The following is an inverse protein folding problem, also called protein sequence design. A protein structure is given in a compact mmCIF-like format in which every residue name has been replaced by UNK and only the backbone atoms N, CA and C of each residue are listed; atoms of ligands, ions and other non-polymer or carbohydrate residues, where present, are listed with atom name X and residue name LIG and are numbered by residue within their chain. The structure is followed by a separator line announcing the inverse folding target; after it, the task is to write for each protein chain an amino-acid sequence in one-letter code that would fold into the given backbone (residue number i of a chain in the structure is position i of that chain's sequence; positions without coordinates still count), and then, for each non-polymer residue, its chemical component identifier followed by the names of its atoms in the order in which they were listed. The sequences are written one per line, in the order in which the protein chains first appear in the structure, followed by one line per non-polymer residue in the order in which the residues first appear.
data_IF_970660674323
#
_entry.id   IF_970660674323
#
_cell.length_a   1.000
_cell.length_b   1.000
_cell.length_c   1.000
_cell.angle_alpha   90.00
_cell.angle_beta   90.00
_cell.angle_gamma   90.00
#
_symmetry.space_group_name_H-M   'P 1'
#
loop_
_entity.id
_entity.type
_entity.pdbx_description
1 polymer ?
#
# COMPACT_ATOMS: atom_id res chain seq x y z
N UNK A 1 -18.89 17.30 -0.90
CA UNK A 1 -19.91 16.58 -0.38
C UNK A 1 -20.49 15.83 -1.70
N UNK A 2 -20.84 16.52 -2.93
CA UNK A 2 -21.26 16.07 -4.13
C UNK A 2 -20.15 14.53 -4.71
N UNK A 3 -18.73 15.66 -4.68
CA UNK A 3 -17.57 14.36 -5.16
C UNK A 3 -17.78 13.13 -4.47
N UNK A 4 -17.38 13.09 -3.17
CA UNK A 4 -17.68 11.53 -2.20
C UNK A 4 -18.77 10.53 -2.25
N UNK A 5 -20.31 11.11 -3.23
CA UNK A 5 -21.22 10.53 -3.19
C UNK A 5 -21.29 9.65 -4.34
N UNK A 6 -20.77 10.78 -5.57
CA UNK A 6 -20.49 10.20 -6.96
C UNK A 6 -19.08 9.02 -6.82
N UNK A 7 -18.08 9.23 -6.38
CA UNK A 7 -17.22 8.34 -6.06
C UNK A 7 -18.40 6.78 -5.38
N UNK A 8 -18.75 7.04 -4.69
CA UNK A 8 -19.72 6.20 -3.98
C UNK A 8 -20.28 5.03 -5.08
N UNK A 9 -20.94 5.68 -6.07
CA UNK A 9 -21.97 5.36 -7.53
C UNK A 9 -20.96 4.47 -7.90
N UNK A 10 -19.71 5.19 -8.12
CA UNK A 10 -18.98 4.62 -9.02
C UNK A 10 -18.04 3.04 -8.59
N UNK A 11 -17.83 3.36 -7.43
CA UNK A 11 -16.90 2.31 -6.84
C UNK A 11 -18.19 0.55 -6.55
N UNK A 12 -19.99 1.24 -6.65
CA UNK A 12 -20.31 0.08 -6.04
C UNK A 12 -20.31 -0.75 -7.69
N UNK A 13 -20.20 0.02 -8.63
CA UNK A 13 -20.30 -0.62 -10.00
C UNK A 13 -19.97 -2.45 -10.25
N UNK A 14 -20.52 -3.09 -10.37
CA UNK A 14 -20.39 -4.32 -10.71
C UNK A 14 -18.58 -4.77 -11.25
N UNK A 15 -18.10 -3.85 -12.66
CA UNK A 15 -17.15 -4.07 -13.02
C UNK A 15 -16.04 -4.12 -11.98
N UNK A 16 -16.24 -2.64 -10.92
CA UNK A 16 -15.29 -2.33 -10.45
C UNK A 16 -15.24 -2.79 -9.29
N UNK A 17 -16.15 -3.35 -9.14
CA UNK A 17 -16.03 -4.19 -7.67
C UNK A 17 -15.55 -5.76 -8.31
N UNK A 18 -15.72 -6.49 -9.42
CA UNK A 18 -14.93 -7.66 -9.73
C UNK A 18 -13.13 -7.41 -9.63
N UNK A 19 -12.83 -6.04 -10.24
CA UNK A 19 -11.51 -5.76 -10.62
C UNK A 19 -11.02 -5.61 -9.02
N UNK A 20 -11.60 -4.85 -8.05
CA UNK A 20 -10.98 -4.62 -6.87
C UNK A 20 -11.09 -5.70 -5.89
N UNK A 21 -11.84 -6.99 -6.20
CA UNK A 21 -11.94 -8.24 -5.66
C UNK A 21 -10.50 -8.90 -6.25
N UNK A 22 -10.59 -8.85 -7.86
CA UNK A 22 -9.29 -9.40 -7.73
C UNK A 22 -7.89 -8.46 -7.79
N UNK A 23 -7.80 -7.62 -7.90
CA UNK A 23 -7.06 -6.54 -7.58
C UNK A 23 -6.59 -6.98 -6.02
N UNK A 24 -7.30 -6.94 -5.20
CA UNK A 24 -7.09 -7.32 -3.75
C UNK A 24 -6.47 -8.86 -3.23
N UNK A 25 -7.26 -9.85 -4.15
CA UNK A 25 -7.23 -11.21 -3.77
C UNK A 25 -5.10 -11.63 -4.43
N UNK A 26 -4.79 -10.41 -5.49
CA UNK A 26 -3.44 -10.55 -6.02
C UNK A 26 -2.53 -9.83 -5.10
N UNK A 27 -3.61 -8.97 -4.85
CA UNK A 27 -2.26 -8.01 -3.65
C UNK A 27 -2.12 -8.93 -2.14
N UNK A 28 -3.09 -9.59 -1.97
CA UNK A 28 -2.88 -10.77 -0.91
C UNK A 28 -1.93 -11.63 -0.92
N UNK A 29 -1.98 -12.50 -2.29
CA UNK A 29 -1.07 -13.50 -2.88
C UNK A 29 0.35 -12.59 -2.47
N UNK A 30 0.70 -11.54 -3.16
CA UNK A 30 1.79 -10.97 -3.86
C UNK A 30 2.75 -10.75 -2.34
N UNK A 31 1.50 -10.46 -0.73
CA UNK A 31 2.32 -9.66 -0.10
C UNK A 31 2.61 -11.21 1.02
N UNK A 32 1.94 -12.23 0.78
CA UNK A 32 1.93 -13.52 1.50
C UNK A 32 3.62 -13.95 1.07
N UNK A 33 4.20 -13.48 -0.24
CA UNK A 33 5.36 -13.62 -0.69
C UNK A 33 6.63 -12.96 0.29
N UNK A 34 7.25 -13.86 1.12
CA UNK A 34 8.40 -13.18 2.21
C UNK A 34 9.20 -12.16 1.11
N UNK A 35 9.47 -11.46 1.00
CA UNK A 35 10.82 -10.17 0.33
C UNK A 35 9.82 -10.00 -0.77
N UNK A 36 8.85 -10.34 -1.14
CA UNK A 36 7.56 -9.67 -1.96
C UNK A 36 7.28 -8.36 -1.42
N UNK A 37 7.44 -7.07 -2.12
CA UNK A 37 7.11 -5.92 -1.16
C UNK A 37 5.85 -5.46 -1.71
N UNK A 38 4.50 -4.77 -0.97
CA UNK A 38 3.81 -3.84 -1.71
C UNK A 38 4.11 -3.33 -2.90
N UNK A 39 5.09 -2.58 -2.75
CA UNK A 39 5.31 -1.36 -4.15
C UNK A 39 5.43 -2.26 -5.06
N UNK A 40 6.01 -3.08 -5.11
CA UNK A 40 6.51 -4.39 -5.99
C UNK A 40 5.03 -4.89 -6.99
N UNK A 41 4.28 -4.92 -5.74
CA UNK A 41 2.97 -5.75 -6.20
C UNK A 41 2.35 -4.35 -7.16
N UNK A 42 2.21 -3.26 -6.52
CA UNK A 42 1.96 -2.16 -7.30
C UNK A 42 2.55 -1.61 -8.75
N UNK A 43 3.97 -1.74 -8.81
CA UNK A 43 4.45 -1.79 -9.93
C UNK A 43 4.07 -2.40 -11.16
N UNK A 44 3.95 -3.90 -10.30
CA UNK A 44 3.34 -5.02 -11.11
C UNK A 44 2.19 -4.50 -11.79
N UNK A 45 0.94 -3.56 -11.41
CA UNK A 45 0.17 -3.37 -11.14
C UNK A 45 0.03 -2.45 -12.82
N UNK A 46 0.24 -1.22 -12.56
CA UNK A 46 0.49 -0.58 -13.54
C UNK A 46 0.25 -0.55 -14.80
N UNK A 47 0.91 -1.81 -15.30
CA UNK A 47 1.25 -1.69 -17.22
C UNK A 47 -0.55 -2.08 -17.24
N UNK A 48 -1.10 -2.61 -16.28
CA UNK A 48 -2.69 -3.09 -16.82
C UNK A 48 -3.62 -1.99 -16.64
N UNK A 49 -3.20 -0.94 -15.37
CA UNK A 49 -3.93 0.33 -15.02
C UNK A 49 -3.98 1.22 -16.15
N UNK A 50 -3.11 1.05 -16.76
CA UNK A 50 -2.58 2.75 -17.56
C UNK A 50 -3.78 2.54 -19.23
N UNK A 51 -4.11 1.42 -19.54
CA UNK A 51 -5.14 1.05 -20.41
C UNK A 51 -6.87 1.24 -19.85
N UNK A 52 -6.64 1.30 -18.44
CA UNK A 52 -8.35 1.46 -18.07
C UNK A 52 -8.86 2.86 -17.97
N UNK A 53 -10.10 3.15 -17.69
CA UNK A 53 -10.96 4.17 -17.24
C UNK A 53 -10.18 4.90 -15.81
N UNK A 54 -10.09 5.93 -15.54
CA UNK A 54 -8.79 6.47 -14.39
C UNK A 54 -9.78 5.81 -13.61
N UNK A 55 -10.94 6.15 -13.04
CA UNK A 55 -11.48 5.23 -11.54
C UNK A 55 -11.19 3.68 -11.48
N UNK A 56 -11.20 2.37 -12.89
CA UNK A 56 -11.22 1.33 -12.37
C UNK A 56 -9.59 0.82 -12.09
N UNK A 57 -8.52 1.92 -12.93
CA UNK A 57 -7.16 1.79 -13.06
C UNK A 57 -6.54 2.58 -11.37
N UNK A 58 -7.44 3.00 -10.47
CA UNK A 58 -6.83 3.84 -9.43
C UNK A 58 -7.69 2.76 -8.65
N UNK A 59 -8.77 2.24 -8.67
CA UNK A 59 -9.59 1.06 -7.56
C UNK A 59 -8.75 0.00 -7.78
N UNK A 60 -8.41 -0.77 -8.56
CA UNK A 60 -7.24 -1.85 -8.60
C UNK A 60 -5.69 -1.25 -8.04
N UNK A 61 -5.47 -0.58 -8.20
CA UNK A 61 -4.16 -0.08 -7.19
C UNK A 61 -4.43 0.21 -5.92
N UNK A 62 -5.47 0.62 -6.15
CA UNK A 62 -5.54 1.11 -4.33
C UNK A 62 -6.32 -0.10 -3.58
N UNK A 63 -6.92 -1.39 -4.38
CA UNK A 63 -7.11 -2.71 -3.73
C UNK A 63 -5.51 -3.83 -3.87
N UNK A 64 -5.17 -3.64 -4.63
CA UNK A 64 -3.71 -4.06 -4.50
C UNK A 64 -3.00 -3.97 -3.57
N UNK A 65 -2.73 -2.33 -3.13
CA UNK A 65 -2.26 -2.13 -1.94
C UNK A 65 -2.92 -2.60 -0.96
N UNK A 66 -4.33 -2.62 -0.57
CA UNK A 66 -5.01 -2.88 0.67
C UNK A 66 -4.86 -4.31 0.71
N UNK A 67 -4.77 -5.42 -0.21
CA UNK A 67 -4.71 -6.75 -0.15
C UNK A 67 -3.12 -6.95 0.23
N UNK A 68 -1.88 -6.47 -0.90
CA UNK A 68 -0.37 -6.11 0.16
C UNK A 68 -0.21 -5.98 1.74
N UNK A 69 -0.67 -5.09 1.89
CA UNK A 69 -1.28 -4.87 3.35
C UNK A 69 -0.91 -5.81 4.35
N UNK A 70 -2.44 -6.79 3.92
CA UNK A 70 -3.01 -7.95 4.74
C UNK A 70 -2.03 -9.20 4.46
N UNK A 71 -2.03 -9.23 3.28
CA UNK A 71 -0.94 -10.51 2.87
C UNK A 71 0.48 -10.23 3.62
N UNK A 72 0.91 -9.37 3.42
CA UNK A 72 2.71 -9.37 4.60
C UNK A 72 2.31 -9.83 6.07
N UNK A 73 0.97 -9.36 6.49
CA UNK A 73 0.60 -9.94 7.80
C UNK A 73 0.48 -11.46 7.93
N UNK A 74 0.61 -12.40 6.77
CA UNK A 74 0.01 -13.55 6.36
C UNK A 74 1.44 -14.26 6.78
N UNK A 75 2.25 -13.75 6.18
CA UNK A 75 3.56 -14.52 5.84
C UNK A 75 4.75 -13.57 6.93
N UNK A 76 4.18 -12.59 7.71
CA UNK A 76 4.61 -12.48 9.08
C UNK A 76 4.50 -13.29 10.10
N UNK A 77 3.13 -13.14 10.20
CA UNK A 77 2.71 -14.04 11.52
C UNK A 77 2.73 -15.54 11.61
N UNK A 78 3.13 -15.91 10.14
CA UNK A 78 2.78 -17.61 10.03
C UNK A 78 4.33 -18.22 9.87
N UNK A 79 5.02 -17.26 9.03
CA UNK A 79 6.35 -17.70 8.14
C UNK A 79 7.71 -17.49 9.57
N UNK A 80 7.13 -16.33 10.11
CA UNK A 80 8.04 -15.39 11.07
C UNK A 80 8.97 -14.54 9.60
N UNK A 81 9.11 -14.54 8.10
CA UNK A 81 9.62 -13.32 7.50
C UNK A 81 8.75 -12.74 6.61
N UNK A 82 8.70 -11.33 7.67
CA UNK A 82 7.64 -10.09 7.21
C UNK A 82 8.15 -10.09 5.28
N UNK A 83 6.83 -9.79 4.64
CA UNK A 83 6.92 -9.34 3.37
C UNK A 83 7.21 -8.10 2.98
N UNK A 84 7.29 -7.13 3.94
CA UNK A 84 7.44 -5.94 3.60
C UNK A 84 8.28 -5.42 5.13
N UNK A 85 9.07 -4.53 4.82
CA UNK A 85 9.89 -3.96 5.93
C UNK A 85 8.34 -3.58 7.33
N UNK A 86 7.99 -2.47 6.82
CA UNK A 86 6.62 -1.96 7.97
C UNK A 86 6.12 -2.93 8.64
N UNK A 87 5.93 -4.31 8.20
CA UNK A 87 5.41 -5.86 8.59
C UNK A 87 6.48 -6.50 9.58
N UNK A 88 7.69 -5.53 9.88
CA UNK A 88 8.80 -6.11 10.77
C UNK A 88 7.70 -6.93 12.43
N UNK A 89 7.05 -5.48 12.92
CA UNK A 89 6.86 -5.18 14.08
C UNK A 89 5.70 -6.12 14.18
N UNK A 90 5.28 -6.59 13.38
CA UNK A 90 4.00 -7.85 13.68
C UNK A 90 4.57 -8.98 13.60
N UNK A 91 5.49 -9.34 13.50
CA UNK A 91 6.95 -10.74 13.60
C UNK A 91 6.73 -10.66 15.04
N UNK A 92 7.17 -9.88 15.76
CA UNK A 92 7.71 -9.86 17.07
C UNK A 92 6.37 -10.45 17.87
N UNK A 93 5.24 -10.32 17.40
CA UNK A 93 3.61 -10.27 18.72
C UNK A 93 3.05 -11.44 17.57
N UNK A 94 3.19 -11.81 16.11
CA UNK A 94 2.01 -12.81 15.75
C UNK A 94 3.00 -14.01 15.36
N UNK A 95 4.50 -14.09 15.33
CA UNK A 95 5.05 -15.36 15.31
C UNK A 95 5.49 -16.20 16.30
N UNK A 96 5.65 -15.21 17.38
CA UNK A 96 5.03 -16.23 18.92
C UNK A 96 4.18 -16.80 19.23
N UNK A 97 2.93 -15.77 19.07
CA UNK A 97 1.58 -16.22 19.24
C UNK A 97 0.73 -17.63 18.02
N UNK A 98 1.09 -17.80 17.26
CA UNK A 98 1.02 -18.35 15.79
C UNK A 98 2.10 -19.64 16.30
N UNK A 99 3.27 -19.74 16.77
CA UNK A 99 4.09 -20.89 17.63
C UNK A 99 3.52 -21.26 18.62
N UNK A 100 3.21 -20.36 19.57
CA UNK A 100 1.89 -21.22 20.41
C UNK A 100 0.74 -21.47 20.49
N UNK A 101 0.41 -22.43 19.60
CA UNK A 101 -0.55 -22.85 18.57
C UNK A 101 -1.64 -22.26 18.83
N UNK A 102 -1.77 -20.87 18.78
CA UNK A 102 -2.69 -19.74 18.32
C UNK A 102 -2.45 -18.91 16.83
N UNK A 103 -2.79 -19.57 15.91
CA UNK A 103 -2.06 -18.83 14.91
C UNK A 103 -3.34 -18.38 14.11
N UNK A 104 -4.62 -18.50 14.55
CA UNK A 104 -5.91 -18.07 13.60
C UNK A 104 -6.32 -16.71 14.99
N UNK A 105 -5.56 -16.61 16.26
CA UNK A 105 -6.17 -15.53 16.34
C UNK A 105 -4.73 -14.32 16.52
N UNK A 106 -3.39 -14.80 15.92
CA UNK A 106 -2.50 -14.24 15.77
C UNK A 106 -3.01 -13.00 14.31
N UNK A 107 -3.69 -13.94 13.74
CA UNK A 107 -4.06 -13.43 12.23
C UNK A 107 -5.58 -12.39 12.62
N UNK A 108 -5.98 -12.84 13.72
CA UNK A 108 -7.77 -12.30 14.02
C UNK A 108 -7.37 -11.00 14.39
N UNK A 109 -6.00 -10.80 14.93
CA UNK A 109 -5.86 -9.13 16.03
C UNK A 109 -5.08 -8.97 14.58
N UNK A 110 -4.45 -9.03 13.98
CA UNK A 110 -3.68 -8.15 12.99
C UNK A 110 -4.39 -7.84 11.85
N UNK A 111 -5.41 -8.61 11.41
CA UNK A 111 -6.65 -8.59 10.56
C UNK A 111 -7.27 -7.07 11.11
N UNK A 112 -7.63 -7.38 11.99
CA UNK A 112 -8.84 -6.02 12.66
C UNK A 112 -7.84 -4.96 12.61
N UNK A 113 -6.38 -4.89 13.31
CA UNK A 113 -5.41 -3.75 13.09
C UNK A 113 -5.19 -3.54 12.01
N UNK A 114 -5.19 -4.01 10.71
CA UNK A 114 -4.65 -3.32 10.10
C UNK A 114 -6.24 -2.78 9.13
N UNK A 115 -7.40 -3.36 9.28
CA UNK A 115 -8.97 -2.79 9.01
C UNK A 115 -8.83 -1.40 9.01
N UNK A 116 -8.46 -1.14 10.82
CA UNK A 116 -9.27 -0.28 11.41
C UNK A 116 -7.84 0.92 11.13
N UNK A 117 -7.00 0.21 10.80
CA UNK A 117 -5.90 1.14 9.79
C UNK A 117 -6.15 1.39 8.64
N UNK A 118 -6.57 0.86 7.92
CA UNK A 118 -7.01 1.38 6.88
C UNK A 118 -7.88 2.61 6.60
N UNK A 119 -9.12 1.66 7.61
CA UNK A 119 -10.33 2.55 7.84
C UNK A 119 -9.62 4.16 8.06
N UNK A 120 -9.24 4.51 9.56
CA UNK A 120 -8.46 5.88 9.56
C UNK A 120 -8.07 6.52 8.77
N UNK A 121 -7.00 5.73 7.74
CA UNK A 121 -5.66 6.34 7.09
C UNK A 121 -6.87 6.57 5.80
N UNK A 122 -7.74 6.13 5.64
CA UNK A 122 -8.67 6.47 4.62
C UNK A 122 -9.68 7.88 4.69
N UNK A 123 -9.90 8.04 5.96
CA UNK A 123 -10.91 9.26 6.31
C UNK A 123 -9.73 10.20 6.70
N UNK A 124 -8.44 9.78 6.71
CA UNK A 124 -7.83 10.82 7.09
C UNK A 124 -7.18 11.59 5.26
N UNK A 125 -7.09 10.33 4.86
CA UNK A 125 -7.20 10.90 3.09
C UNK A 125 -8.06 11.59 2.47
N UNK A 126 -9.20 11.20 2.91
CA UNK A 126 -10.48 12.10 2.73
C UNK A 126 -10.90 13.61 2.70
N UNK A 127 -10.18 13.72 4.20
CA UNK A 127 -10.33 15.31 4.77
C UNK A 127 -9.08 16.21 4.55
N UNK A 128 -7.72 15.35 4.09
CA UNK A 128 -6.59 16.44 3.66
C UNK A 128 -6.42 16.33 1.86
N UNK A 129 -6.92 15.25 1.66
CA UNK A 129 -6.82 15.17 -0.34
C UNK A 129 -6.89 16.31 -0.82
N UNK A 130 -8.32 16.97 -0.31
CA UNK A 130 -8.54 18.46 -0.85
C UNK A 130 -7.24 19.47 -0.86
N UNK A 131 -6.91 19.69 0.27
CA UNK A 131 -5.86 20.43 1.09
C UNK A 131 -4.44 20.32 0.00
N UNK A 132 -4.03 19.04 -0.22
CA UNK A 132 -2.89 19.02 -0.76
C UNK A 132 -3.33 18.40 -2.30
N UNK A 133 -4.40 18.56 -2.97
CA UNK A 133 -4.26 18.99 -3.90
C UNK A 133 -4.14 20.20 -4.43
N UNK A 134 -4.64 21.33 -3.99
CA UNK A 134 -4.19 22.28 -4.46
C UNK A 134 -3.41 23.16 -4.26
N UNK A 135 -2.37 22.17 -3.47
CA UNK A 135 -0.67 22.49 -3.50
C UNK A 135 -0.35 21.63 -4.55
N UNK A 136 -0.46 20.61 -4.57
CA UNK A 136 0.37 20.24 -5.57
C UNK A 136 0.28 20.42 -7.44
N UNK A 137 -1.11 20.90 -7.05
CA UNK A 137 -1.40 21.77 -8.74
C UNK A 137 -0.86 23.22 -8.62
N UNK A 138 -0.32 23.66 -8.41
CA UNK A 138 0.62 24.39 -7.71
C UNK A 138 2.20 24.75 -8.50
N UNK A 139 2.64 23.28 -8.34
CA UNK A 139 3.76 22.96 -8.59
C UNK A 139 4.20 22.83 -9.79
N UNK A 140 5.46 24.27 -9.72
CA UNK A 140 5.63 24.21 -11.60
C UNK A 140 7.20 23.04 -11.14
N UNK A 141 7.68 23.31 -12.71
CA UNK A 141 9.06 22.94 -12.97
C UNK A 141 10.12 22.94 -12.30
N UNK A 142 10.32 24.38 -11.22
CA UNK A 142 11.19 24.61 -9.80
C UNK A 142 10.78 23.34 -8.62
N UNK A 143 9.66 23.46 -8.42
CA UNK A 143 9.39 22.41 -7.31
C UNK A 143 9.34 21.11 -7.31
N UNK A 144 8.55 20.78 -8.67
CA UNK A 144 9.22 19.22 -9.04
C UNK A 144 10.29 18.86 -8.88
N UNK A 145 11.76 19.95 -9.40
CA UNK A 145 12.74 19.43 -9.76
C UNK A 145 13.53 19.55 -7.94
N UNK A 146 13.07 20.28 -7.07
CA UNK A 146 13.82 20.67 -5.99
C UNK A 146 12.70 19.15 -4.91
N UNK A 147 11.75 18.59 -5.73
CA UNK A 147 10.78 17.77 -4.57
C UNK A 147 11.92 16.24 -4.93
N UNK A 148 12.70 15.98 -5.89
CA UNK A 148 12.91 15.18 -6.94
C UNK A 148 14.04 15.12 -6.20
N UNK A 149 14.75 16.23 -6.16
CA UNK A 149 16.27 16.37 -5.70
C UNK A 149 16.45 16.26 -3.92
N UNK A 150 15.23 16.92 -3.42
CA UNK A 150 15.29 16.28 -1.78
C UNK A 150 15.01 14.93 -1.66
N UNK A 151 14.55 14.22 -2.79
CA UNK A 151 13.72 12.63 -2.47
C UNK A 151 15.09 12.30 -2.76
N UNK A 152 15.92 12.41 -3.79
CA UNK A 152 17.40 11.61 -4.19
C UNK A 152 18.09 11.70 -2.49
N UNK A 153 18.54 13.03 -2.55
CA UNK A 153 19.14 13.48 -1.12
C UNK A 153 18.93 12.28 0.09
N UNK A 154 17.66 12.16 -0.04
CA UNK A 154 17.20 11.49 1.41
C UNK A 154 17.40 9.94 1.68
N UNK A 155 17.15 9.54 0.56
CA UNK A 155 17.68 8.46 -0.30
C UNK A 155 18.64 7.66 -0.21
N UNK A 156 19.71 8.86 -0.67
CA UNK A 156 21.40 8.88 -0.82
C UNK A 156 21.61 8.81 0.72
N UNK A 157 21.04 9.20 1.63
CA UNK A 157 21.40 9.68 2.88
C UNK A 157 21.00 8.21 3.59
N UNK A 158 20.24 7.89 3.76
CA UNK A 158 19.58 6.20 4.37
C UNK A 158 20.07 5.15 3.59
N UNK A 159 20.91 5.22 2.68
CA UNK A 159 21.69 4.72 1.97
C UNK A 159 23.04 3.99 2.52
N UNK A 160 23.51 4.87 3.94
CA UNK A 160 24.31 4.63 4.89
C UNK A 160 26.51 4.88 3.75
N UNK A 161 27.26 3.72 4.43
CA UNK A 161 28.29 3.82 3.35
C UNK A 161 28.72 4.07 1.99
N UNK A 162 27.60 3.91 1.13
CA UNK A 162 27.87 3.90 -0.06
C UNK A 162 26.63 4.84 -0.85
N UNK A 163 27.20 5.91 -0.72
CA UNK A 163 26.55 7.68 -1.28
C UNK A 163 26.41 7.29 -2.83
N UNK A 164 27.06 6.54 -3.55
CA UNK A 164 27.15 5.94 -5.26
C UNK A 164 25.56 5.37 -5.05
N UNK A 165 25.80 4.10 -4.74
CA UNK A 165 24.77 2.81 -4.74
C UNK A 165 23.18 3.75 -4.40
N UNK A 166 23.18 4.65 -3.11
CA UNK A 166 22.21 5.20 -2.83
C UNK A 166 21.41 6.22 -4.06
N UNK A 167 22.57 6.79 -5.18
CA UNK A 167 22.30 8.19 -5.72
C UNK A 167 21.22 7.00 -7.14
N UNK A 168 22.16 6.03 -7.71
CA UNK A 168 21.69 5.30 -8.60
C UNK A 168 21.41 4.02 -8.71
N UNK A 169 20.95 3.71 -7.57
CA UNK A 169 19.76 2.55 -7.19
C UNK A 169 18.16 3.14 -8.01
#
# INVERSE_FOLDING_TARGET
MEAVMTAFGEILKLDVLLLMTIGVAAGIVSGCIPGFTITMAVALSLPFTFGMEPIKGIAVIMAVTAGGCSGGLISGCLLGIPGTPSSIATTFDGFPMARNGEPGKALAIGLWASFFGTVISGIMLILFAPLLSEWALKFGPWEYFSLMFFGMTAIASLSGDSLYKGLFA
#
